data_IF_775118176297
#
_entry.id   IF_775118176297
#
_cell.length_a   1.000
_cell.length_b   1.000
_cell.length_c   1.000
_cell.angle_alpha   90.00
_cell.angle_beta   90.00
_cell.angle_gamma   90.00
#
_symmetry.space_group_name_H-M   'P 1'
#
loop_
_entity.id
_entity.type
_entity.pdbx_description
1 polymer ?
#
# COMPACT_ATOMS: atom_id res chain seq x y z
N UNK A 1 -0.04 -9.71 3.30
CA UNK A 1 -0.15 -8.37 2.24
C UNK A 1 -0.89 -8.01 1.85
N UNK A 2 -2.13 -7.12 1.67
CA UNK A 2 -3.16 -7.00 0.47
C UNK A 2 -2.73 -6.05 -1.03
N UNK A 3 -3.03 -6.40 -1.99
CA UNK A 3 -2.81 -6.03 -3.04
C UNK A 3 -4.46 -4.94 -3.08
N UNK A 4 -4.63 -3.92 -3.89
CA UNK A 4 -5.24 -3.67 -4.50
C UNK A 4 -5.15 -3.27 -6.03
N UNK A 5 -6.13 -3.66 -6.75
CA UNK A 5 -5.89 -2.89 -8.24
C UNK A 5 -7.19 -2.63 -8.53
N UNK A 6 -7.44 -1.36 -9.61
CA UNK A 6 -8.45 -0.50 -10.04
C UNK A 6 -8.80 0.27 -8.78
N UNK A 7 -8.05 0.96 -7.80
CA UNK A 7 -8.31 1.30 -6.15
C UNK A 7 -9.21 2.86 -6.66
N UNK A 8 -9.00 3.49 -7.73
CA UNK A 8 -9.99 4.68 -8.23
C UNK A 8 -10.10 4.68 -9.60
N UNK A 9 -11.16 5.34 -9.54
CA UNK A 9 -11.82 5.48 -11.39
C UNK A 9 -12.83 7.12 -11.50
N UNK A 10 -12.86 7.55 -12.46
CA UNK A 10 -13.25 8.95 -12.82
C UNK A 10 -15.15 8.56 -11.96
N UNK A 11 -15.06 7.22 -12.08
CA UNK A 11 -17.14 7.33 -11.19
C UNK A 11 -17.00 6.38 -10.35
N UNK A 12 -15.27 6.39 -9.33
CA UNK A 12 -15.42 5.98 -7.91
C UNK A 12 -14.17 6.35 -7.30
N UNK A 13 -14.44 7.70 -7.20
CA UNK A 13 -12.97 8.30 -6.96
C UNK A 13 -12.46 8.19 -5.40
N UNK A 14 -13.39 8.01 -4.67
CA UNK A 14 -13.02 7.47 -3.12
C UNK A 14 -12.97 6.46 -2.74
N UNK A 15 -12.75 5.27 -3.65
CA UNK A 15 -12.77 3.97 -3.33
C UNK A 15 -11.75 3.80 -2.61
N UNK A 16 -10.11 4.41 -2.67
CA UNK A 16 -8.79 4.10 -1.96
C UNK A 16 -9.40 4.45 -0.85
N UNK A 17 -9.88 5.69 -0.32
CA UNK A 17 -10.11 6.42 0.63
C UNK A 17 -10.99 5.17 1.90
N UNK A 18 -11.93 4.79 0.87
CA UNK A 18 -12.70 3.94 2.05
C UNK A 18 -12.35 2.70 2.10
N UNK A 19 -11.62 2.15 1.20
CA UNK A 19 -10.77 1.05 1.37
C UNK A 19 -9.52 1.22 2.80
N UNK A 20 -8.71 2.42 2.55
CA UNK A 20 -8.20 2.76 4.09
C UNK A 20 -9.39 3.02 5.14
N UNK A 21 -10.37 3.54 5.46
CA UNK A 21 -10.76 3.73 6.33
C UNK A 21 -11.37 2.51 7.16
N UNK A 22 -11.60 1.41 5.99
CA UNK A 22 -12.02 -0.20 6.65
C UNK A 22 -10.81 -1.00 7.12
N UNK A 23 -9.72 -0.40 6.36
CA UNK A 23 -8.19 -1.05 7.12
C UNK A 23 -8.61 -0.52 8.57
N UNK A 24 -8.17 0.91 8.88
CA UNK A 24 -7.97 1.42 10.22
C UNK A 24 -8.86 1.05 10.68
N UNK A 25 -10.49 0.94 10.54
CA UNK A 25 -11.13 1.06 11.41
C UNK A 25 -11.00 -0.86 12.06
N UNK A 26 -10.58 -1.59 10.94
CA UNK A 26 -10.13 -3.03 11.17
C UNK A 26 -9.06 -3.27 12.19
N UNK A 27 -8.37 -2.21 12.61
CA UNK A 27 -7.35 -2.41 13.67
C UNK A 27 -6.02 -2.07 13.10
N UNK A 28 -5.60 -1.85 12.32
CA UNK A 28 -4.69 -1.60 10.62
C UNK A 28 -3.70 -0.52 11.94
N UNK A 29 -2.95 -0.79 12.36
CA UNK A 29 -1.54 0.90 12.47
C UNK A 29 -1.63 2.30 11.30
N UNK A 30 -1.97 2.93 11.42
CA UNK A 30 -2.22 4.47 10.47
C UNK A 30 -0.62 4.41 9.78
N UNK A 31 0.53 3.78 10.69
CA UNK A 31 1.66 3.85 10.34
C UNK A 31 2.52 2.72 9.24
N UNK A 32 1.28 1.74 9.05
CA UNK A 32 1.54 0.80 8.38
C UNK A 32 2.21 0.80 7.00
N UNK A 33 2.74 0.52 6.74
CA UNK A 33 3.83 0.66 5.32
C UNK A 33 3.06 0.13 4.57
N UNK A 34 2.90 1.33 3.32
CA UNK A 34 2.17 1.24 1.95
C UNK A 34 3.45 1.45 0.54
N UNK A 35 2.23 1.21 -0.63
CA UNK A 35 3.38 1.26 -1.69
C UNK A 35 2.09 1.48 -2.52
N UNK A 36 2.67 2.78 -4.15
CA UNK A 36 1.60 2.67 -4.88
C UNK A 36 3.08 2.61 -6.45
N UNK A 37 2.13 1.89 -7.44
CA UNK A 37 2.68 2.00 -8.42
C UNK A 37 2.07 2.08 -9.58
N UNK A 38 2.71 3.20 -10.19
CA UNK A 38 1.52 3.56 -11.62
C UNK A 38 1.92 2.93 -12.68
N UNK A 39 1.08 2.80 -13.73
CA UNK A 39 2.48 2.35 -15.09
C UNK A 39 3.24 0.84 -15.22
N UNK A 40 2.90 0.38 -14.14
CA UNK A 40 3.71 -1.01 -13.92
C UNK A 40 4.06 -1.76 -15.44
N UNK A 41 5.29 -1.92 -15.18
CA UNK A 41 6.08 -2.12 -16.63
C UNK A 41 5.90 -1.43 -17.69
N UNK A 42 5.58 -0.26 -17.57
CA UNK A 42 5.38 0.62 -19.19
C UNK A 42 5.91 2.19 -18.50
N UNK A 43 6.27 2.37 -19.92
CA UNK A 43 6.37 4.02 -19.75
C UNK A 43 6.00 4.94 -18.69
N UNK A 44 6.99 5.62 -17.53
CA UNK A 44 6.14 6.29 -17.19
C UNK A 44 5.70 5.71 -15.99
N UNK A 45 6.34 4.47 -15.42
CA UNK A 45 6.18 3.96 -14.46
C UNK A 45 6.99 4.71 -13.10
N UNK A 46 6.16 4.88 -12.30
CA UNK A 46 6.53 5.81 -10.87
C UNK A 46 5.93 4.94 -9.43
N UNK A 47 6.71 5.68 -8.78
CA UNK A 47 6.45 4.35 -7.62
C UNK A 47 6.63 5.02 -6.21
N UNK A 48 5.71 4.59 -4.98
CA UNK A 48 5.83 5.64 -3.71
C UNK A 48 5.86 5.21 -2.56
N UNK A 49 6.23 5.01 -1.58
CA UNK A 49 6.07 4.58 -0.25
C UNK A 49 5.00 5.60 0.46
N UNK A 50 4.14 4.89 1.11
CA UNK A 50 3.70 5.68 2.11
C UNK A 50 3.32 4.77 3.31
N UNK A 51 2.41 5.53 4.31
CA UNK A 51 2.10 5.04 5.38
C UNK A 51 0.36 5.06 4.89
N UNK A 52 -0.22 3.80 5.92
CA UNK A 52 -1.81 4.01 5.08
C UNK A 52 -2.46 5.07 5.45
N UNK A 53 -2.17 6.23 6.82
CA UNK A 53 -2.33 7.37 6.96
C UNK A 53 -2.48 8.35 5.75
N UNK A 54 -1.36 8.23 5.27
CA UNK A 54 -1.01 8.87 3.81
C UNK A 54 -1.73 8.28 2.28
N UNK A 55 -1.63 7.30 2.63
CA UNK A 55 -2.19 6.34 1.47
C UNK A 55 -3.81 6.75 1.37
N UNK A 56 -4.53 7.07 2.51
CA UNK A 56 -5.58 7.39 2.90
C UNK A 56 -5.99 8.64 2.01
N UNK A 57 -5.35 9.70 1.98
CA UNK A 57 -5.62 10.87 1.20
C UNK A 57 -4.56 11.13 -0.22
N UNK A 58 -4.15 10.50 -0.57
CA UNK A 58 -3.31 10.13 -1.97
C UNK A 58 -4.28 9.52 -3.24
N UNK A 59 -4.36 10.77 -3.91
CA UNK A 59 -5.04 10.44 -5.53
C UNK A 59 -3.98 9.50 -6.32
N UNK A 60 -4.87 8.71 -6.90
CA UNK A 60 -4.94 7.51 -7.60
C UNK A 60 -5.36 7.26 -8.97
N UNK A 61 -5.13 6.83 -9.48
CA UNK A 61 -5.61 6.39 -10.98
C UNK A 61 -5.96 5.16 -11.33
N UNK A 62 -6.48 4.73 -12.45
CA UNK A 62 -6.76 3.55 -12.77
C UNK A 62 -5.33 2.54 -13.02
N UNK A 63 -5.05 3.21 -13.58
CA UNK A 63 -2.98 2.45 -13.84
C UNK A 63 -2.21 2.09 -12.91
N UNK A 64 -2.88 2.52 -11.40
CA UNK A 64 -2.47 2.92 -9.85
C UNK A 64 -2.50 1.01 -9.70
N UNK A 65 -1.34 0.48 -8.97
CA UNK A 65 -1.61 -0.68 -8.24
C UNK A 65 -1.18 -0.76 -6.67
N UNK A 66 -1.90 -0.70 -5.76
CA UNK A 66 -1.37 -0.25 -4.30
C UNK A 66 -1.79 -1.59 -3.49
N UNK A 67 -0.88 -1.64 -2.69
CA UNK A 67 0.45 -2.32 -1.51
C UNK A 67 -0.09 -1.67 -0.45
N UNK A 68 -0.45 -3.10 0.72
CA UNK A 68 -0.95 -2.78 2.12
C UNK A 68 -0.06 -3.95 2.54
N UNK A 69 0.80 -3.20 3.31
CA UNK A 69 1.90 -4.18 4.00
C UNK A 69 0.84 -4.85 5.40
N UNK A 70 1.78 -5.93 5.63
CA UNK A 70 1.30 -6.51 7.09
C UNK A 70 2.22 -5.91 8.06
N UNK A 71 2.08 -6.46 9.48
CA UNK A 71 2.74 -5.90 10.56
C UNK A 71 4.26 -5.90 11.03
N UNK A 72 4.74 -6.73 10.05
CA UNK A 72 6.13 -6.94 10.18
C UNK A 72 6.94 -6.29 8.81
N UNK A 73 5.88 -5.86 7.93
CA UNK A 73 6.36 -5.29 6.85
C UNK A 73 7.39 -3.91 7.32
N UNK A 74 8.75 -3.51 6.55
CA UNK A 74 9.16 -2.10 6.89
C UNK A 74 9.91 -1.59 5.97
N UNK A 75 10.38 -0.59 5.88
CA UNK A 75 10.82 0.21 4.81
C UNK A 75 12.59 0.09 4.90
N UNK A 76 13.30 -0.71 4.10
CA UNK A 76 14.53 -0.90 4.40
C UNK A 76 15.13 -0.56 2.46
N UNK A 77 16.16 0.37 2.71
CA UNK A 77 16.70 1.03 1.39
C UNK A 77 15.94 1.69 0.90
N UNK A 78 14.85 2.26 1.36
CA UNK A 78 13.47 2.76 0.36
C UNK A 78 13.02 2.03 0.13
N UNK A 79 12.82 0.30 0.13
CA UNK A 79 12.06 -0.27 -0.64
C UNK A 79 11.26 -1.04 0.62
N UNK A 80 10.00 -1.29 0.06
CA UNK A 80 8.47 -2.36 1.51
C UNK A 80 9.24 -3.41 1.07
N UNK A 81 9.92 -3.91 2.44
CA UNK A 81 10.37 -5.38 3.23
C UNK A 81 9.35 -5.90 3.99
N UNK A 82 8.90 -7.11 3.11
CA UNK A 82 8.40 -8.40 4.63
C UNK A 82 9.16 -9.17 5.12
N UNK A 83 10.60 -9.13 6.26
CA UNK A 83 10.62 -10.38 6.39
C UNK A 83 10.64 -11.57 6.20
N UNK A 84 10.90 -12.24 5.69
CA UNK A 84 10.39 -14.19 5.91
C UNK A 84 10.72 -14.12 7.33
N UNK A 85 9.82 -15.91 7.70
CA UNK A 85 9.83 -15.69 9.08
C UNK A 85 10.60 -16.69 9.51
N UNK A 86 11.86 -17.45 8.74
CA UNK A 86 12.81 -17.70 9.38
C UNK A 86 13.18 -17.08 10.32
N UNK A 87 13.42 -15.83 10.37
CA UNK A 87 13.78 -15.06 11.42
C UNK A 87 13.32 -14.57 12.64
N UNK A 88 11.80 -15.54 13.12
CA UNK A 88 11.09 -15.98 14.23
C UNK A 88 11.55 -17.56 14.72
N UNK A 89 12.59 -18.12 14.13
CA UNK A 89 12.43 -19.32 14.54
C UNK A 89 13.95 -20.06 15.14
N UNK A 90 14.57 -18.54 16.04
CA UNK A 90 15.62 -18.19 16.84
C UNK A 90 15.16 -17.90 17.93
N UNK A 91 14.33 -18.39 18.46
CA UNK A 91 14.31 -18.17 20.22
C UNK A 91 14.08 -19.96 20.39
#
# INVERSE_FOLDING_TARGET
MLCLYNPASHSRPDYLQRACDILLSAGKDPATVCGTVRNIGRAGEEAALLTLGELRDTQVDMFTTVFVGNSQTKVIGGKMVTPRGYLQRGE
#
